data_IF_175665829822
#
_entry.id   IF_175665829822
#
_cell.length_a   1.000
_cell.length_b   1.000
_cell.length_c   1.000
_cell.angle_alpha   90.00
_cell.angle_beta   90.00
_cell.angle_gamma   90.00
#
_symmetry.space_group_name_H-M   'P 1'
#
loop_
_entity.id
_entity.type
_entity.pdbx_description
1 polymer ?
#
# COMPACT_ATOMS: atom_id res chain seq x y z
N UNK A 1 -6.08 -19.45 17.71
CA UNK A 1 -6.66 -18.09 16.77
C UNK A 1 -4.87 -17.83 16.55
N UNK A 2 -4.56 -17.73 15.03
CA UNK A 2 -3.59 -17.52 14.47
C UNK A 2 -3.10 -15.74 14.76
N UNK A 3 -2.37 -15.00 15.56
CA UNK A 3 -2.25 -13.79 15.77
C UNK A 3 -1.77 -13.33 14.41
N UNK A 4 -3.01 -12.43 13.79
CA UNK A 4 -1.85 -11.77 11.93
C UNK A 4 -1.03 -11.59 12.12
N UNK A 5 -0.28 -11.14 13.13
CA UNK A 5 1.24 -10.17 13.64
C UNK A 5 2.14 -11.35 13.18
N UNK A 6 1.64 -12.91 12.65
CA UNK A 6 2.56 -13.59 12.58
C UNK A 6 3.24 -13.91 10.93
N UNK A 7 2.41 -12.75 9.97
CA UNK A 7 2.49 -12.78 8.10
C UNK A 7 4.04 -12.71 8.20
N UNK A 8 4.61 -13.68 7.88
CA UNK A 8 5.85 -13.42 7.35
C UNK A 8 5.95 -12.23 5.93
N UNK A 9 7.42 -11.98 5.97
CA UNK A 9 8.03 -10.62 5.63
C UNK A 9 7.74 -11.28 3.73
N UNK A 10 7.95 -12.32 3.57
CA UNK A 10 8.09 -12.94 2.32
C UNK A 10 6.44 -12.70 1.98
N UNK A 11 5.28 -12.68 2.54
CA UNK A 11 4.12 -12.30 1.91
C UNK A 11 3.82 -11.11 2.00
N UNK A 12 4.08 -10.04 2.33
CA UNK A 12 4.26 -8.56 2.43
C UNK A 12 5.14 -8.42 1.55
N UNK A 13 6.20 -8.80 1.08
CA UNK A 13 7.63 -8.53 -0.24
C UNK A 13 6.49 -8.72 -1.45
N UNK A 14 5.34 -9.93 -1.38
CA UNK A 14 4.82 -10.47 -2.80
C UNK A 14 3.63 -9.45 -2.87
N UNK A 15 3.42 -8.68 -2.20
CA UNK A 15 2.58 -7.67 -2.44
C UNK A 15 2.93 -6.39 -2.79
N UNK A 16 4.37 -6.49 -2.92
CA UNK A 16 4.75 -5.33 -3.69
C UNK A 16 4.83 -5.52 -5.24
N UNK A 17 3.87 -4.14 -5.90
CA UNK A 17 3.47 -3.80 -7.54
C UNK A 17 1.81 -4.52 -7.74
N UNK A 18 1.88 -4.84 -6.34
CA UNK A 18 0.06 -4.75 -6.27
C UNK A 18 -0.81 -3.55 -6.20
N UNK A 19 -1.63 -3.16 -6.88
CA UNK A 19 -2.49 -1.87 -7.21
C UNK A 19 -3.76 -1.71 -5.62
N UNK A 20 -3.46 -0.51 -5.35
CA UNK A 20 -4.55 -0.93 -4.42
C UNK A 20 -5.40 0.48 -3.80
N UNK A 21 -6.26 0.73 -3.65
CA UNK A 21 -7.50 1.81 -3.42
C UNK A 21 -6.93 2.03 -1.96
N UNK A 22 -6.17 3.79 -1.71
CA UNK A 22 -6.11 3.94 -0.29
C UNK A 22 -6.58 5.83 -0.41
N UNK A 23 -7.56 6.21 0.73
CA UNK A 23 -7.43 7.38 0.89
C UNK A 23 -8.18 8.05 -0.86
N UNK A 24 -9.15 7.15 -1.58
CA UNK A 24 -9.55 7.24 -2.96
C UNK A 24 -8.30 7.56 -3.99
N UNK A 25 -7.44 7.39 -4.01
CA UNK A 25 -6.33 7.27 -4.98
C UNK A 25 -6.20 5.85 -5.29
N UNK A 26 -5.77 5.90 -6.78
CA UNK A 26 -5.35 4.52 -6.89
C UNK A 26 -3.90 3.98 -6.65
N UNK A 27 -3.70 3.34 -5.79
CA UNK A 27 -2.07 3.41 -5.37
C UNK A 27 -1.57 1.78 -5.72
N UNK A 28 -0.09 2.32 -6.04
CA UNK A 28 0.27 1.14 -6.10
C UNK A 28 1.99 0.77 -4.81
N UNK A 29 1.89 -1.00 -4.39
CA UNK A 29 2.62 -1.09 -3.26
C UNK A 29 4.39 -1.51 -4.16
N UNK A 30 4.98 -0.45 -3.63
CA UNK A 30 6.65 -0.07 -4.39
C UNK A 30 7.25 -0.95 -3.53
N UNK A 31 7.62 -1.09 -2.28
CA UNK A 31 8.22 -1.09 -1.22
C UNK A 31 7.61 -1.52 0.26
N UNK A 32 8.71 -2.77 0.91
CA UNK A 32 8.43 -2.59 2.34
C UNK A 32 9.50 -2.48 3.24
N UNK A 33 9.16 -1.28 4.01
CA UNK A 33 9.94 -0.94 5.20
C UNK A 33 9.78 -1.62 5.96
N UNK A 34 11.00 -1.61 7.07
CA UNK A 34 10.74 -2.47 8.75
C UNK A 34 10.42 -3.86 8.54
N UNK A 35 10.44 -4.46 7.46
CA UNK A 35 9.03 -5.45 7.69
C UNK A 35 7.77 -5.71 7.96
N UNK A 36 7.08 -4.47 8.24
CA UNK A 36 6.00 -4.04 8.39
C UNK A 36 5.32 -3.12 8.28
N UNK A 37 6.16 -2.31 7.29
CA UNK A 37 5.00 -0.55 6.99
C UNK A 37 5.18 -0.69 4.76
N UNK A 38 4.45 -1.09 4.58
CA UNK A 38 4.28 -1.10 3.33
C UNK A 38 4.22 0.92 2.43
N UNK A 39 4.85 0.78 1.49
CA UNK A 39 5.06 2.24 0.77
C UNK A 39 3.99 2.12 -0.24
N UNK A 40 2.76 2.76 -0.45
CA UNK A 40 2.08 3.24 -1.79
C UNK A 40 2.79 4.09 -2.17
N UNK A 41 2.69 4.08 -4.22
CA UNK A 41 2.92 5.37 -4.46
C UNK A 41 1.35 5.76 -5.39
N UNK A 42 0.80 6.76 -5.31
CA UNK A 42 -0.37 7.12 -6.02
C UNK A 42 -0.25 7.05 -7.37
N UNK A 43 -0.16 6.20 -8.15
CA UNK A 43 -1.08 6.30 -9.56
C UNK A 43 -1.71 7.40 -10.02
N UNK A 44 -1.30 8.42 -9.84
CA UNK A 44 -1.97 9.27 -10.63
C UNK A 44 -2.47 9.57 -12.03
N UNK A 45 -3.43 9.45 -12.52
CA UNK A 45 -4.06 9.31 -13.43
C UNK A 45 -4.44 10.90 -13.50
N UNK A 46 -4.20 11.58 -13.44
CA UNK A 46 -4.54 13.09 -13.64
C UNK A 46 -3.66 13.47 -14.94
N UNK A 47 -4.89 13.00 -15.97
CA UNK A 47 -4.69 13.39 -17.40
C UNK A 47 -5.63 14.71 -16.82
N UNK A 48 -5.47 15.82 -15.87
CA UNK A 48 -5.93 16.97 -16.50
C UNK A 48 -4.90 18.15 -16.80
N UNK A 49 -4.88 17.44 -18.15
CA UNK A 49 -3.86 18.27 -19.07
C UNK A 49 -4.69 20.08 -18.71
N UNK A 50 -3.89 20.66 -17.86
CA UNK A 50 -4.33 22.42 -18.08
C UNK A 50 -3.13 22.65 -18.58
N UNK A 51 -3.67 23.76 -19.84
CA UNK A 51 -2.61 24.49 -20.51
C UNK A 51 -2.12 25.79 -19.56
N UNK A 52 -1.40 25.25 -18.95
CA UNK A 52 -0.78 26.22 -18.36
C UNK A 52 0.45 26.47 -18.58
N UNK A 53 0.96 27.55 -19.53
CA UNK A 53 2.00 27.83 -20.56
C UNK A 53 2.33 29.24 -19.55
N UNK A 54 3.37 28.20 -18.31
CA UNK A 54 4.28 29.64 -17.81
C UNK A 54 5.03 28.47 -17.11
N UNK A 55 6.35 28.89 -17.62
CA UNK A 55 7.56 27.93 -17.15
C UNK A 55 8.08 28.07 -15.21
N UNK A 56 7.58 26.89 -14.72
CA UNK A 56 7.72 26.51 -13.55
C UNK A 56 8.04 25.03 -13.53
N UNK A 57 9.81 25.14 -13.52
CA UNK A 57 10.05 22.99 -13.25
C UNK A 57 9.13 22.34 -11.79
N UNK A 58 7.65 22.09 -12.40
CA UNK A 58 7.00 21.67 -11.15
C UNK A 58 7.40 19.99 -11.67
N UNK A 59 8.82 19.28 -11.23
CA UNK A 59 8.55 18.23 -11.43
C UNK A 59 7.33 17.78 -10.51
N UNK A 60 6.23 16.73 -10.67
CA UNK A 60 5.33 16.41 -9.92
C UNK A 60 6.04 15.18 -9.39
N UNK A 61 6.55 15.55 -8.33
CA UNK A 61 6.59 14.49 -7.30
C UNK A 61 5.59 13.49 -7.05
N UNK A 62 5.64 12.01 -7.19
CA UNK A 62 4.56 11.06 -6.96
C UNK A 62 4.61 10.87 -5.80
N UNK A 63 3.45 11.60 -5.43
CA UNK A 63 3.03 11.41 -3.65
C UNK A 63 2.63 9.48 -3.27
N UNK A 64 3.79 9.66 -2.53
CA UNK A 64 3.54 8.05 -1.82
C UNK A 64 3.37 8.35 -0.32
N UNK A 65 2.59 7.33 0.05
CA UNK A 65 2.08 6.87 1.66
C UNK A 65 2.86 6.15 2.40
N UNK A 66 3.21 5.91 3.93
CA UNK A 66 3.52 4.69 4.31
C UNK A 66 2.31 4.22 4.96
N UNK A 67 1.89 3.12 4.88
CA UNK A 67 0.76 2.23 5.46
C UNK A 67 1.28 1.33 6.50
N UNK A 68 1.17 1.04 7.62
CA UNK A 68 1.66 0.25 9.05
C UNK A 68 0.55 -1.21 8.68
N UNK A 69 1.07 -2.20 8.42
CA UNK A 69 0.64 -3.67 8.39
C UNK A 69 -0.18 -3.91 9.70
N UNK A 70 0.66 -3.54 10.67
CA UNK A 70 0.03 -4.50 11.85
C UNK A 70 -0.61 -2.84 13.24
N UNK A 71 -1.84 -3.02 13.51
CA UNK A 71 -1.81 -2.18 14.60
C UNK A 71 -0.89 -2.39 15.68
N UNK A 72 -0.49 -1.26 16.41
CA UNK A 72 0.37 -1.60 17.95
C UNK A 72 0.24 -2.59 18.70
N UNK A 73 -1.44 -3.40 18.39
CA UNK A 73 -1.97 -4.22 19.06
C UNK A 73 -1.33 -5.59 18.42
N UNK A 74 -0.75 -5.57 17.38
CA UNK A 74 -0.51 -6.89 16.71
C UNK A 74 -1.76 -7.33 15.65
N UNK A 75 -2.87 -6.66 15.57
CA UNK A 75 -3.81 -6.65 14.64
C UNK A 75 -3.37 -6.41 13.07
N UNK A 76 -3.97 -6.58 12.28
CA UNK A 76 -4.00 -5.25 10.81
C UNK A 76 -4.33 -4.29 10.82
N UNK A 77 -3.37 -3.34 10.74
CA UNK A 77 -4.12 -1.65 10.90
C UNK A 77 -5.13 -1.55 9.90
N UNK A 78 -6.20 -0.88 10.62
CA UNK A 78 -7.44 -0.33 9.92
C UNK A 78 -7.48 0.26 8.37
N UNK A 79 -6.49 1.20 8.51
CA UNK A 79 -6.29 1.35 6.98
C UNK A 79 -5.82 0.60 5.94
N UNK A 80 -4.94 -0.34 6.57
CA UNK A 80 -5.01 -1.61 5.47
C UNK A 80 -6.09 -2.15 5.03
N UNK A 81 -6.95 -2.52 6.31
CA UNK A 81 -8.05 -3.01 5.79
C UNK A 81 -9.15 -2.56 4.69
N UNK A 82 -9.15 -1.09 5.14
CA UNK A 82 -9.56 0.02 3.84
C UNK A 82 -9.23 0.03 2.77
N UNK A 83 -7.59 -0.12 2.57
CA UNK A 83 -6.93 -0.52 1.30
C UNK A 83 -7.38 -1.48 0.57
N UNK A 84 -8.38 -2.38 1.07
CA UNK A 84 -8.67 -4.13 0.47
C UNK A 84 -7.70 -5.10 0.70
N UNK A 85 -6.18 -4.64 1.45
CA UNK A 85 -5.20 -5.63 1.56
C UNK A 85 -5.47 -6.79 2.12
N UNK A 86 -6.14 -6.74 3.28
CA UNK A 86 -6.78 -8.02 4.13
C UNK A 86 -7.32 -9.11 3.48
N UNK A 87 -8.23 -8.86 1.90
CA UNK A 87 -8.69 -9.77 0.94
C UNK A 87 -7.10 -10.42 0.17
N UNK A 88 -6.15 -9.73 -0.72
CA UNK A 88 -4.90 -10.00 -0.93
C UNK A 88 -4.53 -10.83 -0.06
N UNK A 89 -3.72 -9.97 1.41
CA UNK A 89 -3.17 -11.42 1.80
C UNK A 89 -3.67 -12.43 2.65
N UNK A 90 -5.02 -12.57 2.64
CA UNK A 90 -5.65 -14.16 2.90
C UNK A 90 -4.99 -15.02 1.45
N UNK A 91 -4.99 -14.34 0.92
CA UNK A 91 -4.27 -15.00 -0.59
C UNK A 91 -3.46 -16.21 -0.68
N UNK A 92 -2.22 -15.03 0.68
CA UNK A 92 -0.88 -15.64 0.77
C UNK A 92 -1.12 -16.28 2.21
N UNK A 93 -1.58 -16.13 3.19
CA UNK A 93 -1.61 -16.58 3.91
C UNK A 93 -2.47 -18.33 3.94
N UNK A 94 -1.39 -19.37 3.49
CA UNK A 94 -2.02 -20.78 3.17
C UNK A 94 -2.47 -21.35 4.46
N UNK A 95 -4.05 -21.42 4.40
CA UNK A 95 -4.57 -22.50 5.74
C UNK A 95 -3.43 -23.53 5.86
N UNK A 96 -2.19 -23.24 6.73
CA UNK A 96 -1.69 -24.20 7.28
C UNK A 96 -2.94 -25.01 7.93
N UNK A 97 -3.29 -26.36 7.32
CA UNK A 97 -3.91 -27.57 7.67
C UNK A 97 -2.60 -28.49 8.89
#
# INVERSE_FOLDING_TARGET
MTRKSDIPCENLLALIGQQVTYHQHRCEIIELLDGCQLVLQVLENNHDIQPTQYGEGHRTVPVTYTLPVFDGEGNLHAELVAAGLDELLSQYLPDRD
#
